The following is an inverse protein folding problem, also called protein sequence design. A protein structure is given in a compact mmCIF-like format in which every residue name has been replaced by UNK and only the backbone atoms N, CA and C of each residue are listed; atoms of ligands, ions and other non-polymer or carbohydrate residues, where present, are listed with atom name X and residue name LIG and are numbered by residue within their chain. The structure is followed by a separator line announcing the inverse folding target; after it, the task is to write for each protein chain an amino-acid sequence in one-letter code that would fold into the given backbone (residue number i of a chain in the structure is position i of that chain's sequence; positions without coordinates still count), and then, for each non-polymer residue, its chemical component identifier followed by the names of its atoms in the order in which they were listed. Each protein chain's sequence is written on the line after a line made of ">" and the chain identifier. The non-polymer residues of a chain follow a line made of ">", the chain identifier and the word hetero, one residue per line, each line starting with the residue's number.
data_IF_013600489561
#
_entry.id   IF_013600489561
#
_cell.length_a   1.000
_cell.length_b   1.000
_cell.length_c   1.000
_cell.angle_alpha   90.00
_cell.angle_beta   90.00
_cell.angle_gamma   90.00
#
_symmetry.space_group_name_H-M   'P 1'
#
loop_
_entity.id
_entity.type
_entity.pdbx_description
1 polymer ?
#
# COMPACT_ATOMS: atom_id res chain seq x y z
N UNK A 1 -16.90 10.44 -2.39
CA UNK A 1 -17.38 10.83 -3.54
C UNK A 1 -16.20 10.31 -4.38
N UNK A 2 -16.43 10.06 -4.89
CA UNK A 2 -15.15 9.73 -5.93
C UNK A 2 -15.34 11.02 -7.22
N UNK A 3 -14.61 11.27 -7.49
CA UNK A 3 -14.10 11.82 -8.18
C UNK A 3 -13.86 11.35 -9.57
N UNK A 4 -14.99 11.85 -10.51
CA UNK A 4 -14.63 11.17 -11.36
C UNK A 4 -14.07 11.64 -12.80
N UNK A 5 -12.74 11.78 -12.83
CA UNK A 5 -12.37 12.39 -13.71
C UNK A 5 -12.89 12.61 -14.56
N UNK A 6 -12.62 12.69 -15.72
CA UNK A 6 -13.09 13.07 -16.83
C UNK A 6 -13.16 12.04 -17.66
N UNK A 7 -12.97 12.21 -18.90
CA UNK A 7 -13.30 10.93 -20.44
C UNK A 7 -12.01 10.24 -20.26
N UNK A 8 -10.93 11.35 -19.69
CA UNK A 8 -9.55 10.03 -19.62
C UNK A 8 -9.55 9.22 -18.41
N UNK A 9 -10.47 9.29 -17.27
CA UNK A 9 -10.36 7.97 -16.59
C UNK A 9 -10.52 6.75 -16.63
N UNK A 10 -11.19 6.40 -18.27
CA UNK A 10 -11.28 5.24 -18.44
C UNK A 10 -9.68 5.04 -19.46
N UNK A 11 -8.88 5.55 -18.57
CA UNK A 11 -7.23 5.49 -18.64
C UNK A 11 -6.89 4.87 -17.21
N UNK A 12 -7.10 4.45 -16.19
CA UNK A 12 -6.70 4.09 -15.68
C UNK A 12 -5.47 3.03 -14.95
N UNK A 13 -4.22 3.03 -14.41
CA UNK A 13 -3.63 2.63 -14.26
C UNK A 13 -3.61 1.10 -14.27
N UNK A 14 -3.17 0.35 -14.30
CA UNK A 14 -3.30 -1.18 -14.44
C UNK A 14 -3.50 -1.52 -13.15
N UNK A 15 -2.98 -1.34 -11.93
CA UNK A 15 -2.66 -0.97 -10.76
C UNK A 15 -4.19 -0.85 -10.08
N UNK A 16 -4.10 0.78 -10.36
CA UNK A 16 -5.38 1.23 -9.82
C UNK A 16 -7.09 0.26 -10.01
N UNK A 17 -7.33 0.06 -11.27
CA UNK A 17 -8.23 -0.76 -11.91
C UNK A 17 -8.16 -2.44 -11.06
N UNK A 18 -7.14 -2.74 -10.86
CA UNK A 18 -7.51 -4.14 -9.99
C UNK A 18 -7.52 -3.71 -8.81
N UNK A 19 -7.06 -2.90 -8.15
CA UNK A 19 -7.87 -2.63 -6.58
C UNK A 19 -9.08 -2.26 -6.79
N UNK A 20 -9.60 -1.05 -7.73
CA UNK A 20 -10.84 -1.21 -7.60
C UNK A 20 -11.90 -2.46 -8.70
N UNK A 21 -11.48 -3.27 -9.04
CA UNK A 21 -12.21 -4.79 -9.25
C UNK A 21 -12.29 -5.52 -7.84
N UNK A 22 -11.10 -5.57 -7.50
CA UNK A 22 -10.91 -6.10 -6.41
C UNK A 22 -12.07 -5.91 -5.41
N UNK A 23 -12.02 -4.55 -4.88
CA UNK A 23 -12.94 -3.85 -3.88
C UNK A 23 -14.42 -4.31 -4.06
N UNK A 24 -14.81 -3.68 -5.43
CA UNK A 24 -16.46 -4.05 -6.06
C UNK A 24 -16.92 -5.40 -5.67
N UNK A 25 -15.60 -6.29 -6.36
CA UNK A 25 -16.08 -7.68 -5.97
C UNK A 25 -15.94 -8.57 -4.29
N UNK A 26 -15.49 -7.45 -3.52
CA UNK A 26 -15.85 -7.85 -1.81
C UNK A 26 -16.52 -7.37 -1.38
N UNK A 27 -17.88 -6.20 -2.39
CA UNK A 27 -18.86 -5.27 -1.46
C UNK A 27 -18.19 -4.31 -0.97
N UNK A 28 -17.21 -3.77 -1.57
CA UNK A 28 -16.84 -2.66 -0.91
C UNK A 28 -17.56 -1.31 -1.57
N UNK A 29 -18.43 -0.26 -0.79
CA UNK A 29 -18.62 0.78 -0.97
C UNK A 29 -17.58 2.06 -2.08
N UNK A 30 -16.32 1.89 -0.99
CA UNK A 30 -15.45 3.67 -2.02
C UNK A 30 -14.29 2.38 -3.09
N UNK A 31 -14.16 3.35 -4.15
CA UNK A 31 -13.15 3.28 -4.93
C UNK A 31 -12.01 3.97 -5.00
N UNK A 32 -10.76 3.26 -5.45
CA UNK A 32 -9.85 4.37 -5.52
C UNK A 32 -10.16 5.82 -6.07
N UNK A 33 -9.27 6.44 -5.48
CA UNK A 33 -9.23 7.94 -6.25
C UNK A 33 -8.12 8.72 -6.31
N UNK A 34 -7.58 8.62 -7.88
CA UNK A 34 -6.44 9.15 -8.34
C UNK A 34 -6.56 10.82 -7.74
N UNK A 35 -5.23 11.10 -7.65
CA UNK A 35 -5.19 12.57 -6.94
C UNK A 35 -4.55 13.24 -8.19
N UNK A 36 -4.61 14.46 -8.00
CA UNK A 36 -4.58 15.67 -9.38
C UNK A 36 -2.58 15.39 -9.20
N UNK A 37 -1.78 15.26 -8.28
CA UNK A 37 -0.77 15.25 -8.30
C UNK A 37 -0.26 14.23 -7.26
N UNK A 38 0.48 13.54 -7.53
CA UNK A 38 1.55 12.02 -7.42
C UNK A 38 1.73 12.49 -5.90
N UNK A 39 1.36 11.39 -5.30
CA UNK A 39 1.80 11.91 -3.74
C UNK A 39 2.71 10.62 -3.54
N UNK A 40 4.14 10.92 -2.89
CA UNK A 40 4.80 9.75 -3.21
C UNK A 40 5.51 9.54 -1.81
N UNK A 41 4.90 10.41 -0.53
CA UNK A 41 4.90 10.11 0.68
C UNK A 41 3.80 10.13 1.17
N UNK A 42 3.62 9.98 2.40
CA UNK A 42 2.86 9.61 3.56
C UNK A 42 2.50 11.40 3.49
N UNK A 43 3.30 12.04 3.58
CA UNK A 43 2.64 13.79 4.07
C UNK A 43 1.99 14.05 2.74
N UNK A 44 2.41 13.56 1.37
CA UNK A 44 1.70 14.46 0.46
C UNK A 44 1.17 14.28 -0.01
N UNK A 45 0.41 12.71 0.95
CA UNK A 45 -0.92 12.30 0.93
C UNK A 45 -1.82 12.80 1.53
N UNK A 46 -1.30 12.94 2.31
CA UNK A 46 -2.18 13.58 3.86
C UNK A 46 -2.43 14.44 3.28
N UNK A 47 -1.64 16.09 2.69
CA UNK A 47 -1.69 16.90 2.21
C UNK A 47 -2.71 17.22 1.33
N UNK A 48 -2.88 16.29 0.41
CA UNK A 48 -3.63 16.41 -0.64
C UNK A 48 -5.20 15.94 -0.27
N UNK A 49 -5.22 15.23 0.57
CA UNK A 49 -6.73 14.37 1.12
C UNK A 49 -6.99 15.29 2.16
N UNK A 50 -6.32 16.20 3.31
CA UNK A 50 -6.60 17.46 3.78
C UNK A 50 -6.86 16.66 5.21
N UNK A 51 -6.22 15.32 5.46
CA UNK A 51 -6.65 14.74 6.86
C UNK A 51 -4.80 14.37 7.24
N UNK A 52 -4.86 14.24 8.61
CA UNK A 52 -3.41 14.48 9.43
C UNK A 52 -2.61 13.29 8.67
N UNK A 53 -1.26 13.34 9.15
CA UNK A 53 -0.67 12.53 8.66
C UNK A 53 -0.71 10.68 9.30
N UNK A 54 -1.20 10.78 10.66
CA UNK A 54 -1.31 10.03 11.34
C UNK A 54 -3.17 8.75 10.58
N UNK A 55 -3.44 9.47 10.20
CA UNK A 55 -5.09 8.80 8.97
C UNK A 55 -4.58 7.87 7.70
N UNK A 56 -3.27 8.36 7.23
CA UNK A 56 -2.72 7.62 6.26
C UNK A 56 -2.19 6.12 6.25
N UNK A 57 -3.06 4.95 6.04
CA UNK A 57 -2.30 3.86 5.79
C UNK A 57 -1.43 3.81 4.79
N UNK A 58 -0.39 3.38 5.11
CA UNK A 58 0.78 2.75 4.10
C UNK A 58 1.21 1.27 4.46
N UNK A 59 1.06 0.79 3.07
CA UNK A 59 1.80 -0.56 2.73
C UNK A 59 3.31 -0.69 2.59
N UNK A 60 3.68 -1.50 3.75
CA UNK A 60 5.60 -2.11 3.62
C UNK A 60 5.52 -3.48 3.33
N UNK A 61 6.06 -3.94 2.06
CA UNK A 61 6.30 -5.33 1.67
C UNK A 61 7.56 -5.52 1.85
N UNK A 62 7.97 -6.97 2.53
CA UNK A 62 9.43 -7.04 3.06
C UNK A 62 9.10 -8.72 2.30
N UNK A 63 10.52 -9.16 2.59
CA UNK A 63 10.69 -10.54 1.45
C UNK A 63 11.15 -11.17 2.59
N UNK A 64 10.39 -12.76 3.31
CA UNK A 64 11.32 -13.52 3.87
C UNK A 64 12.21 -14.42 3.50
N UNK A 65 13.84 -14.17 3.40
CA UNK A 65 15.01 -14.76 3.15
C UNK A 65 14.08 -16.30 3.04
N UNK A 66 13.92 -16.70 3.79
CA UNK A 66 13.57 -18.05 3.54
C UNK A 66 13.43 -18.86 2.83
N UNK A 67 12.02 -18.07 2.09
CA UNK A 67 11.35 -18.96 1.22
C UNK A 67 10.47 -17.86 0.18
N UNK A 68 11.72 -17.12 -0.01
CA UNK A 68 10.85 -15.76 -0.69
C UNK A 68 9.33 -15.31 -0.26
N UNK A 69 8.62 -16.12 0.84
CA UNK A 69 7.49 -15.35 0.75
C UNK A 69 7.50 -13.88 1.19
N UNK A 70 6.47 -12.95 0.54
CA UNK A 70 6.06 -11.95 0.64
C UNK A 70 5.34 -11.53 2.20
N UNK A 71 5.95 -10.28 3.00
CA UNK A 71 5.20 -10.40 3.89
C UNK A 71 4.66 -8.32 4.07
N UNK A 72 3.31 -8.35 4.23
CA UNK A 72 2.78 -7.17 3.99
C UNK A 72 2.66 -6.59 5.59
N UNK A 73 2.67 -5.20 5.53
CA UNK A 73 2.63 -5.23 6.58
C UNK A 73 2.11 -3.55 6.67
N UNK A 74 0.91 -3.42 7.23
CA UNK A 74 0.27 -1.89 6.84
C UNK A 74 0.14 -1.06 8.13
N UNK A 75 0.76 0.30 8.61
CA UNK A 75 1.22 0.77 9.48
C UNK A 75 0.44 2.27 9.19
N UNK A 76 0.66 3.32 10.29
CA UNK A 76 -0.38 4.41 10.10
C UNK A 76 1.11 5.14 9.51
N UNK A 77 0.53 6.15 8.57
CA UNK A 77 1.81 7.38 7.99
C UNK A 77 2.38 8.25 8.89
N UNK A 78 2.45 8.02 10.04
CA UNK A 78 3.29 9.07 11.12
C UNK A 78 4.06 7.54 12.03
N UNK A 79 4.21 6.08 12.08
CA UNK A 79 4.77 5.23 12.57
C UNK A 79 5.67 4.46 11.91
N UNK A 80 6.76 4.17 11.98
CA UNK A 80 7.43 3.22 11.49
C UNK A 80 7.50 1.87 11.59
N UNK A 81 7.62 0.73 10.70
CA UNK A 81 7.51 -0.72 10.92
C UNK A 81 8.50 -1.07 12.07
N UNK A 82 8.37 -1.88 13.06
CA UNK A 82 9.02 -2.58 13.99
C UNK A 82 9.69 -3.72 13.31
N UNK A 83 10.50 -3.90 12.59
CA UNK A 83 11.14 -5.05 11.68
C UNK A 83 11.25 -6.05 12.55
N UNK A 84 12.19 -5.85 13.71
CA UNK A 84 12.59 -7.20 14.50
C UNK A 84 11.25 -8.14 15.25
N UNK A 85 10.30 -7.23 15.65
CA UNK A 85 9.23 -7.69 15.98
C UNK A 85 8.37 -8.49 14.62
N UNK A 86 7.80 -7.92 13.66
CA UNK A 86 7.63 -8.34 12.23
C UNK A 86 8.48 -9.89 12.46
N UNK A 87 9.71 -9.56 12.03
CA UNK A 87 10.76 -11.02 11.75
C UNK A 87 10.60 -11.69 12.75
N UNK A 88 10.42 -11.60 14.17
CA UNK A 88 9.97 -12.03 15.43
C UNK A 88 8.61 -13.06 14.87
N UNK A 89 7.58 -12.83 14.60
CA UNK A 89 6.60 -13.05 13.98
C UNK A 89 6.06 -14.02 12.77
N UNK A 90 6.85 -13.91 11.70
CA UNK A 90 6.84 -14.34 10.55
C UNK A 90 8.34 -15.48 10.24
N UNK A 91 9.21 -15.04 11.18
CA UNK A 91 10.56 -15.80 10.63
C UNK A 91 10.36 -17.07 11.65
N UNK A 92 10.93 -18.19 11.33
CA UNK A 92 11.45 -18.88 12.38
C UNK A 92 12.89 -19.04 12.46
N UNK A 93 13.85 -19.37 13.88
CA UNK A 93 15.44 -19.91 13.59
C UNK A 93 15.54 -18.54 12.82
N UNK A 94 16.71 -18.82 12.24
CA UNK A 94 17.89 -18.03 12.09
C UNK A 94 17.48 -17.05 10.80
N UNK A 95 15.93 -17.34 10.16
CA UNK A 95 15.46 -16.59 9.01
C UNK A 95 15.16 -15.43 9.17
N UNK A 96 15.57 -14.51 8.10
CA UNK A 96 15.80 -13.22 8.31
C UNK A 96 14.62 -12.78 7.47
N UNK A 97 13.97 -11.03 7.79
CA UNK A 97 13.18 -10.28 6.84
C UNK A 97 14.32 -9.51 5.86
N UNK A 98 14.09 -9.27 4.60
CA UNK A 98 14.59 -8.12 3.88
C UNK A 98 14.07 -7.37 3.29
N UNK A 99 14.15 -6.28 2.33
CA UNK A 99 13.70 -5.79 1.69
C UNK A 99 13.44 -6.03 0.57
N UNK A 100 11.81 -5.89 -0.28
CA UNK A 100 11.27 -6.54 -1.23
C UNK A 100 11.53 -4.83 -2.24
N UNK A 101 11.67 -5.63 -3.34
CA UNK A 101 12.11 -4.37 -4.69
C UNK A 101 10.80 -4.79 -5.28
N UNK A 102 10.94 -3.64 -6.42
CA UNK A 102 10.03 -3.27 -7.47
C UNK A 102 9.79 -4.76 -8.21
N UNK A 103 10.53 -5.62 -8.73
CA UNK A 103 10.46 -6.85 -8.96
C UNK A 103 9.63 -7.65 -8.44
N UNK A 104 10.07 -7.64 -7.05
CA UNK A 104 9.45 -8.70 -6.21
C UNK A 104 7.96 -8.54 -5.84
N UNK A 105 7.52 -7.32 -5.63
CA UNK A 105 6.70 -6.70 -5.58
C UNK A 105 5.70 -6.81 -6.91
N UNK A 106 5.96 -6.87 -7.39
CA UNK A 106 5.09 -7.09 -9.04
C UNK A 106 4.56 -8.59 -8.85
#
# INVERSE_FOLDING_TARGET
>A
MAVMADSDSTQKPEGVQRVADFLQKAGHTHQPIMLADAARTAQQAADALRVELGQIAKSIIFRRKSDDAAVLVITSGDKRVDEAKVQDLVCEGTAKLGRADADFVK
#
